data_IF_239271777256
#
_entry.id   IF_239271777256
#
_cell.length_a   1.000
_cell.length_b   1.000
_cell.length_c   1.000
_cell.angle_alpha   90.00
_cell.angle_beta   90.00
_cell.angle_gamma   90.00
#
_symmetry.space_group_name_H-M   'P 1'
#
loop_
_entity.id
_entity.type
_entity.pdbx_description
1 polymer ?
#
# COMPACT_ATOMS: atom_id res chain seq x y z
N UNK A 1 -15.29 -23.35 -2.03
CA UNK A 1 -15.72 -22.57 -1.85
C UNK A 1 -14.49 -21.24 -2.09
N UNK A 2 -13.26 -21.48 -1.89
CA UNK A 2 -11.69 -21.02 -1.58
C UNK A 2 -11.29 -20.47 -2.56
N UNK A 3 -11.58 -21.50 -3.76
CA UNK A 3 -11.06 -20.92 -5.07
C UNK A 3 -12.19 -19.77 -5.82
N UNK A 4 -13.37 -19.51 -5.59
CA UNK A 4 -14.29 -18.45 -6.02
C UNK A 4 -13.38 -16.78 -5.47
N UNK A 5 -13.38 -16.94 -4.04
CA UNK A 5 -12.49 -16.04 -3.12
C UNK A 5 -11.17 -15.38 -3.63
N UNK A 6 -10.49 -16.29 -4.63
CA UNK A 6 -9.39 -16.23 -4.92
C UNK A 6 -9.21 -15.68 -6.04
N UNK A 7 -10.51 -15.94 -7.27
CA UNK A 7 -10.68 -15.64 -8.26
C UNK A 7 -11.17 -14.36 -8.43
N UNK A 8 -12.01 -13.77 -7.21
CA UNK A 8 -12.54 -12.55 -6.93
C UNK A 8 -11.87 -11.46 -6.60
N UNK A 9 -10.18 -11.65 -6.07
CA UNK A 9 -9.42 -11.30 -5.50
C UNK A 9 -8.45 -10.85 -6.69
N UNK A 10 -8.57 -11.94 -7.38
CA UNK A 10 -7.73 -11.87 -8.73
C UNK A 10 -8.45 -10.76 -9.90
N UNK A 11 -8.91 -11.07 -9.85
CA UNK A 11 -10.06 -9.99 -11.51
C UNK A 11 -10.02 -8.56 -10.08
N UNK A 12 -10.36 -8.21 -9.08
CA UNK A 12 -9.65 -7.18 -8.52
C UNK A 12 -8.94 -6.27 -8.70
N UNK A 13 -7.97 -7.36 -8.29
CA UNK A 13 -6.56 -6.47 -8.54
C UNK A 13 -6.02 -6.26 -10.50
N UNK A 14 -7.02 -6.86 -11.50
CA UNK A 14 -6.92 -6.38 -12.41
C UNK A 14 -7.54 -4.71 -13.00
N UNK A 15 -8.04 -4.52 -11.88
CA UNK A 15 -8.66 -2.82 -12.04
C UNK A 15 -7.92 -2.52 -10.86
N UNK A 16 -6.83 -2.62 -9.89
CA UNK A 16 -6.31 -1.57 -9.10
C UNK A 16 -5.50 -0.53 -9.95
N UNK A 17 -6.15 0.17 -9.83
CA UNK A 17 -5.85 1.89 -9.99
C UNK A 17 -5.07 2.74 -9.39
N UNK A 18 -4.55 2.08 -8.74
CA UNK A 18 -2.78 2.25 -7.65
C UNK A 18 -1.71 1.47 -7.50
N UNK A 19 -2.11 0.27 -8.81
CA UNK A 19 -0.72 -0.71 -8.84
C UNK A 19 -0.07 0.12 -8.81
N UNK A 20 0.28 1.00 -10.33
CA UNK A 20 1.37 1.57 -10.16
C UNK A 20 2.15 2.38 -9.07
N UNK A 21 1.48 2.39 -8.27
CA UNK A 21 1.73 2.98 -6.91
C UNK A 21 2.44 2.09 -5.70
N UNK A 22 1.23 0.67 -5.44
CA UNK A 22 1.70 -0.35 -4.95
C UNK A 22 3.48 -0.89 -5.55
N UNK A 23 3.49 -0.82 -6.56
CA UNK A 23 4.57 -1.31 -6.75
C UNK A 23 6.00 -0.34 -6.68
N UNK A 24 5.68 0.95 -6.83
CA UNK A 24 6.72 1.68 -6.27
C UNK A 24 6.85 1.58 -5.05
N UNK A 25 5.81 1.62 -4.24
CA UNK A 25 6.07 1.37 -2.47
C UNK A 25 6.73 0.51 -2.27
N UNK A 26 5.99 -1.02 -2.39
CA UNK A 26 6.88 -2.49 -2.50
C UNK A 26 8.55 -1.92 -2.99
N UNK A 27 8.91 -0.94 -3.98
CA UNK A 27 10.16 -1.38 -3.95
C UNK A 27 10.85 -0.42 -3.44
N UNK A 28 10.32 0.50 -2.87
CA UNK A 28 10.98 1.61 -2.23
C UNK A 28 11.07 1.23 -0.03
N UNK A 29 10.28 0.17 -0.25
CA UNK A 29 10.70 -0.10 1.24
C UNK A 29 10.77 -1.57 1.25
N UNK A 30 11.26 -2.26 0.31
CA UNK A 30 11.54 -3.06 0.50
C UNK A 30 12.67 -3.56 0.97
N UNK A 31 12.58 -4.91 1.99
CA UNK A 31 13.39 -5.25 2.84
C UNK A 31 13.62 -4.27 4.66
N UNK A 32 12.70 -3.30 4.26
CA UNK A 32 12.60 -2.46 5.54
C UNK A 32 11.42 -3.03 6.20
N UNK A 33 10.11 -2.76 5.10
CA UNK A 33 8.18 -3.22 5.76
C UNK A 33 8.15 -4.31 4.71
N UNK A 34 7.53 -5.23 5.81
CA UNK A 34 6.57 -6.41 5.23
C UNK A 34 5.93 -5.84 4.26
N UNK A 35 6.24 -6.64 2.79
CA UNK A 35 4.66 -5.98 1.85
C UNK A 35 3.27 -6.23 2.05
N UNK A 36 2.47 -6.81 3.02
CA UNK A 36 1.80 -6.82 3.63
C UNK A 36 1.02 -5.27 4.05
N UNK A 37 2.12 -5.03 4.52
CA UNK A 37 2.20 -3.57 5.48
C UNK A 37 1.85 -2.57 4.68
N UNK A 38 2.73 -2.23 3.97
CA UNK A 38 2.65 -1.30 2.52
C UNK A 38 1.15 -1.60 1.79
N UNK A 39 0.44 -3.08 1.20
CA UNK A 39 -0.24 -3.18 0.92
C UNK A 39 -1.64 -2.38 1.96
N UNK A 40 -1.51 -2.84 3.05
CA UNK A 40 -2.78 -2.15 3.67
C UNK A 40 -2.67 -1.11 4.08
N UNK A 41 -1.41 -0.13 4.73
CA UNK A 41 -1.23 1.25 4.45
C UNK A 41 -2.35 2.63 3.55
N UNK A 42 -1.31 1.53 2.20
CA UNK A 42 -2.02 2.18 0.83
C UNK A 42 -3.58 1.43 0.45
N UNK A 43 -4.13 0.60 1.09
CA UNK A 43 -5.41 0.35 1.03
C UNK A 43 -6.11 1.35 2.29
N UNK A 44 -5.75 1.77 3.55
CA UNK A 44 -6.16 2.14 3.92
C UNK A 44 -6.45 3.52 3.90
N UNK A 45 -5.41 4.46 3.32
CA UNK A 45 -4.77 5.83 2.40
C UNK A 45 -5.97 6.24 1.51
N UNK A 46 -6.52 4.92 0.62
CA UNK A 46 -7.19 5.28 -0.58
C UNK A 46 -8.26 5.20 -0.29
N UNK A 47 -8.95 4.12 0.81
CA UNK A 47 -10.28 4.63 1.28
C UNK A 47 -10.39 6.07 1.98
N UNK A 48 -9.88 6.56 2.39
CA UNK A 48 -9.72 7.80 3.16
C UNK A 48 -9.92 8.97 1.79
N UNK A 49 -9.59 8.84 0.86
CA UNK A 49 -9.79 9.20 -0.62
C UNK A 49 -11.43 8.81 -1.13
N UNK A 50 -11.91 8.05 -0.83
CA UNK A 50 -12.80 7.30 -1.51
C UNK A 50 -14.21 8.65 -1.56
N UNK A 51 -14.81 8.76 -2.64
CA UNK A 51 -15.64 10.33 -3.11
C UNK A 51 -15.01 11.49 -3.36
N UNK A 52 -14.10 12.02 -3.26
CA UNK A 52 -13.25 12.26 -3.65
C UNK A 52 -12.44 12.72 -5.12
N UNK A 53 -13.18 13.45 -5.81
CA UNK A 53 -13.33 13.08 -7.29
C UNK A 53 -11.83 14.53 -7.85
N UNK A 54 -10.71 14.21 -7.91
CA UNK A 54 -10.14 15.08 -8.25
C UNK A 54 -8.42 14.40 -8.79
N UNK A 55 -8.42 15.14 -9.82
CA UNK A 55 -7.35 14.94 -11.00
C UNK A 55 -6.10 14.78 -10.43
N UNK A 56 -5.66 14.88 -9.46
CA UNK A 56 -4.44 14.88 -8.52
C UNK A 56 -4.49 13.53 -7.34
N UNK A 57 -6.00 12.90 -7.50
CA UNK A 57 -6.24 12.08 -5.99
C UNK A 57 -4.71 11.04 -5.71
N UNK A 58 -4.67 10.56 -6.91
CA UNK A 58 -3.30 9.00 -7.21
C UNK A 58 -1.90 9.97 -6.42
N UNK A 59 -1.74 11.00 -6.37
CA UNK A 59 -0.54 11.69 -6.25
C UNK A 59 -1.08 11.88 -4.33
N UNK A 60 -1.70 12.15 -4.55
CA UNK A 60 -2.07 12.86 -2.84
C UNK A 60 -1.76 11.45 -1.88
N UNK A 61 -2.72 10.18 -2.48
CA UNK A 61 -2.99 9.02 -1.95
C UNK A 61 -1.29 8.42 -1.69
N UNK A 62 -0.44 8.47 -2.90
CA UNK A 62 0.93 8.45 -2.66
C UNK A 62 1.42 8.94 -2.02
N UNK A 63 1.51 10.28 -1.69
CA UNK A 63 2.00 11.10 -0.68
C UNK A 63 1.94 10.83 0.37
N UNK A 64 0.58 10.73 1.49
CA UNK A 64 0.55 10.22 2.18
C UNK A 64 0.20 8.96 2.56
N UNK A 65 0.51 7.98 1.63
CA UNK A 65 0.98 6.56 1.84
C UNK A 65 2.47 6.22 2.49
N UNK A 66 3.27 7.01 1.45
CA UNK A 66 4.62 7.76 1.58
C UNK A 66 5.49 8.39 3.34
N UNK A 67 4.88 9.12 3.56
CA UNK A 67 4.11 9.58 4.91
C UNK A 67 4.19 8.99 5.91
N UNK A 68 2.87 7.88 5.83
CA UNK A 68 2.40 7.10 7.01
C UNK A 68 3.90 5.69 7.00
N UNK A 69 4.17 5.24 5.75
CA UNK A 69 5.17 4.00 5.99
C UNK A 69 6.52 4.74 6.02
N UNK A 70 6.92 5.89 6.03
CA UNK A 70 8.34 6.57 6.64
C UNK A 70 8.28 6.84 8.35
N UNK A 71 6.90 6.89 8.83
CA UNK A 71 6.88 7.16 10.23
C UNK A 71 6.66 5.52 11.28
N UNK A 72 5.97 4.86 10.08
CA UNK A 72 6.24 3.49 11.15
C UNK A 72 7.68 2.98 10.99
N UNK A 73 7.93 3.06 9.92
CA UNK A 73 9.64 3.10 9.67
C UNK A 73 10.78 3.30 10.55
N UNK A 74 10.72 4.63 10.70
CA UNK A 74 11.16 5.31 11.43
C UNK A 74 10.70 4.97 12.97
N UNK A 75 9.60 4.82 13.46
CA UNK A 75 9.18 4.03 14.96
C UNK A 75 9.26 2.99 15.47
N UNK A 76 9.62 1.95 14.16
CA UNK A 76 10.25 0.71 14.24
C UNK A 76 11.78 0.76 14.95
N UNK A 77 12.01 0.85 16.38
CA UNK A 77 13.48 0.83 17.16
C UNK A 77 14.42 -0.28 16.03
N UNK A 78 15.59 -0.13 15.50
CA UNK A 78 16.72 -0.45 14.65
C UNK A 78 17.09 -2.27 15.05
N UNK A 79 16.35 -2.96 16.55
CA UNK A 79 16.67 -3.88 17.21
C UNK A 79 16.02 -5.22 16.48
N UNK A 80 15.66 -4.94 15.50
CA UNK A 80 15.35 -6.35 14.58
C UNK A 80 15.55 -6.56 13.57
N UNK A 81 16.84 -5.55 13.26
CA UNK A 81 17.66 -6.17 11.82
C UNK A 81 19.00 -7.09 12.41
N UNK A 82 18.12 -8.47 12.69
CA UNK A 82 19.54 -9.99 12.64
C UNK A 82 18.94 -11.12 13.51
N UNK A 83 18.30 -11.79 12.65
CA UNK A 83 17.94 -13.35 13.07
C UNK A 83 17.69 -13.99 12.10
#
# INVERSE_FOLDING_TARGET
MKHIHEEITRIERSHDYLWSIREDLHARFDGTLKAHLVDSVLDCVADGYEGRIGRFRKIFIEKKAVEELNAIAASQPGHLIAA
#
